data_IF_015507325279
#
_entry.id   IF_015507325279
#
_cell.length_a   1.000
_cell.length_b   1.000
_cell.length_c   1.000
_cell.angle_alpha   90.00
_cell.angle_beta   90.00
_cell.angle_gamma   90.00
#
_symmetry.space_group_name_H-M   'P 1'
#
loop_
_entity.id
_entity.type
_entity.pdbx_description
1 polymer ?
#
# COMPACT_ATOMS: atom_id res chain seq x y z
N UNK A 1 -22.14 -4.54 -0.16
CA UNK A 1 -21.30 -4.59 1.09
C UNK A 1 -21.02 -3.38 0.78
N UNK A 2 -20.94 -2.39 2.43
CA UNK A 2 -21.25 -1.18 1.89
C UNK A 2 -19.27 -0.47 1.85
N UNK A 3 -18.74 0.70 1.78
CA UNK A 3 -17.42 0.96 1.67
C UNK A 3 -17.51 1.88 2.55
N UNK A 4 -16.36 1.13 3.74
CA UNK A 4 -16.23 2.22 4.68
C UNK A 4 -14.69 2.71 4.84
N UNK A 5 -14.53 4.06 5.01
CA UNK A 5 -12.86 4.62 5.60
C UNK A 5 -12.93 4.64 6.79
N UNK A 6 -12.07 4.09 7.74
CA UNK A 6 -12.43 4.49 9.12
C UNK A 6 -10.28 4.91 8.92
N UNK A 7 -10.41 6.50 8.81
CA UNK A 7 -9.08 7.12 8.78
C UNK A 7 -8.09 6.80 9.87
N UNK A 8 -8.83 7.11 11.17
CA UNK A 8 -8.32 6.80 12.24
C UNK A 8 -7.51 5.42 12.19
N UNK A 9 -8.01 4.12 12.04
CA UNK A 9 -7.42 3.28 12.01
C UNK A 9 -6.83 2.73 11.14
N UNK A 10 -6.89 3.25 9.99
CA UNK A 10 -6.01 3.11 8.77
C UNK A 10 -4.88 3.62 9.04
N UNK A 11 -4.56 4.96 9.67
CA UNK A 11 -3.53 5.74 10.19
C UNK A 11 -2.69 4.72 10.95
N UNK A 12 -3.21 4.10 11.96
CA UNK A 12 -2.76 3.45 13.59
C UNK A 12 -2.34 2.09 12.67
N UNK A 13 -2.94 1.36 11.43
CA UNK A 13 -1.99 0.30 10.82
C UNK A 13 -1.09 0.54 9.98
N UNK A 14 -1.12 1.82 9.06
CA UNK A 14 0.04 2.08 8.57
C UNK A 14 1.00 2.18 9.17
N UNK A 15 0.97 3.30 10.42
CA UNK A 15 2.25 2.98 11.39
C UNK A 15 2.54 1.69 11.98
N UNK A 16 2.33 1.05 11.98
CA UNK A 16 2.16 -0.32 12.74
C UNK A 16 3.03 -1.08 11.71
N UNK A 17 2.52 -0.87 10.74
CA UNK A 17 3.07 -1.93 9.67
C UNK A 17 4.60 -1.15 8.92
N UNK A 18 4.68 0.51 9.09
CA UNK A 18 6.49 1.25 8.90
C UNK A 18 7.00 0.85 9.74
N UNK A 19 6.44 0.49 11.90
CA UNK A 19 7.44 0.42 12.26
C UNK A 19 7.64 -1.30 12.67
N UNK A 20 7.11 -2.24 11.55
CA UNK A 20 7.85 -3.34 11.75
C UNK A 20 8.50 -3.81 10.54
N UNK A 21 7.95 -3.10 9.54
CA UNK A 21 8.61 -3.41 8.11
C UNK A 21 9.98 -2.81 8.49
N UNK A 22 10.72 -1.43 8.88
CA UNK A 22 11.56 -0.55 9.62
C UNK A 22 12.83 -1.78 10.12
N UNK A 23 12.12 -2.75 11.15
CA UNK A 23 12.64 -3.68 12.18
C UNK A 23 13.16 -4.69 11.21
N UNK A 24 11.96 -5.34 10.43
CA UNK A 24 12.34 -6.41 9.40
C UNK A 24 13.66 -6.20 8.49
N UNK A 25 13.87 -4.68 8.14
CA UNK A 25 14.61 -4.43 6.83
C UNK A 25 16.47 -4.32 7.75
N UNK A 26 16.31 -3.73 8.65
CA UNK A 26 17.48 -3.55 9.47
C UNK A 26 17.97 -5.74 9.49
N UNK A 27 17.30 -6.18 10.38
CA UNK A 27 17.39 -7.49 9.94
C UNK A 27 17.85 -8.49 9.07
N UNK A 28 17.09 -8.15 8.14
CA UNK A 28 17.76 -8.38 6.55
C UNK A 28 19.00 -7.51 5.90
N UNK A 29 19.85 -6.24 6.35
CA UNK A 29 20.40 -5.52 5.81
C UNK A 29 21.89 -6.69 6.65
N UNK A 30 21.64 -6.63 7.97
CA UNK A 30 22.51 -7.75 8.76
C UNK A 30 23.00 -9.25 8.09
N UNK A 31 21.93 -9.74 7.93
CA UNK A 31 21.71 -11.18 7.12
C UNK A 31 22.65 -10.84 5.92
N UNK A 32 22.52 -9.83 4.75
CA UNK A 32 22.82 -9.79 3.87
C UNK A 32 24.52 -9.39 4.06
N UNK A 33 24.46 -8.36 4.80
CA UNK A 33 26.37 -8.24 5.35
C UNK A 33 26.87 -9.53 5.72
N UNK A 34 26.09 -10.30 6.38
CA UNK A 34 26.90 -11.51 7.03
C UNK A 34 27.09 -12.61 5.78
N UNK A 35 26.10 -12.51 4.59
CA UNK A 35 26.15 -13.71 3.40
C UNK A 35 27.32 -13.13 2.85
N UNK A 36 27.78 -11.76 2.59
CA UNK A 36 28.74 -11.04 1.96
C UNK A 36 29.87 -11.49 2.61
N UNK A 37 30.31 -11.09 4.16
CA UNK A 37 31.11 -11.38 4.57
C UNK A 37 31.91 -13.03 4.45
N UNK A 38 30.89 -13.95 4.35
CA UNK A 38 30.87 -15.15 4.42
C UNK A 38 31.41 -15.33 3.03
N UNK A 39 30.61 -14.76 1.74
CA UNK A 39 31.17 -15.18 0.56
C UNK A 39 32.65 -14.68 0.27
N UNK A 40 33.11 -13.32 0.62
CA UNK A 40 33.88 -12.79 0.54
C UNK A 40 35.48 -12.86 1.12
N UNK A 41 34.98 -13.08 2.53
CA UNK A 41 36.18 -12.01 3.65
C UNK A 41 36.76 -14.36 4.37
N UNK A 42 36.22 -15.08 3.66
CA UNK A 42 36.46 -16.18 3.91
C UNK A 42 37.19 -17.06 3.44
N UNK A 43 38.58 -16.43 2.97
CA UNK A 43 39.52 -17.13 1.71
C UNK A 43 39.91 -18.45 2.28
N UNK A 44 40.18 -18.58 3.57
CA UNK A 44 40.72 -19.81 3.80
C UNK A 44 39.92 -20.78 3.89
N UNK A 45 38.54 -20.72 3.87
CA UNK A 45 37.59 -21.89 3.23
C UNK A 45 37.06 -21.97 2.36
N UNK A 46 37.54 -23.27 1.55
CA UNK A 46 37.82 -23.59 0.49
C UNK A 46 37.28 -25.32 0.56
N UNK A 47 37.31 -25.51 -0.85
CA UNK A 47 36.71 -27.13 -1.39
C UNK A 47 35.09 -26.97 -1.64
N UNK A 48 34.45 -27.81 -2.46
CA UNK A 48 33.33 -28.08 -2.87
C UNK A 48 32.36 -27.60 -2.00
N UNK A 49 32.43 -28.03 -1.07
CA UNK A 49 31.01 -27.99 0.21
C UNK A 49 31.34 -26.31 0.34
N UNK A 50 32.42 -25.67 0.62
CA UNK A 50 32.31 -24.07 0.82
C UNK A 50 32.22 -23.35 -0.51
N UNK A 51 33.03 -23.78 -1.54
CA UNK A 51 32.78 -23.12 -2.65
C UNK A 51 31.30 -23.31 -3.28
N UNK A 52 30.55 -24.32 -3.38
CA UNK A 52 29.68 -24.24 -3.50
C UNK A 52 28.25 -23.60 -2.53
N UNK A 53 28.58 -23.52 -1.37
CA UNK A 53 28.11 -22.52 -0.56
C UNK A 53 28.29 -21.09 -0.50
N UNK A 54 29.10 -20.53 -0.89
CA UNK A 54 29.56 -19.11 -1.67
C UNK A 54 29.02 -18.72 -2.97
N UNK A 55 28.41 -19.90 -3.50
CA UNK A 55 28.27 -19.67 -4.89
C UNK A 55 26.60 -19.84 -4.67
N UNK A 56 26.18 -20.25 -3.82
CA UNK A 56 24.60 -20.45 -3.84
C UNK A 56 24.33 -18.90 -2.65
N UNK A 57 24.88 -18.61 -1.92
CA UNK A 57 24.56 -17.48 -1.04
C UNK A 57 24.89 -15.85 -1.90
N UNK A 58 25.64 -15.94 -2.67
CA UNK A 58 24.99 -15.07 -3.95
C UNK A 58 24.61 -15.21 -4.66
N UNK A 59 23.85 -16.55 -5.46
CA UNK A 59 22.98 -16.34 -6.63
C UNK A 59 21.56 -17.22 -6.14
N UNK A 60 21.71 -17.00 -4.89
CA UNK A 60 20.08 -17.58 -4.55
C UNK A 60 19.72 -16.46 -2.91
N UNK A 61 20.58 -17.10 -1.76
CA UNK A 61 20.28 -16.29 -0.72
C UNK A 61 20.09 -14.83 -0.57
N UNK A 62 21.53 -13.92 -1.63
CA UNK A 62 21.38 -13.00 -2.04
C UNK A 62 20.50 -12.25 -2.03
N UNK A 63 20.08 -12.35 -3.04
CA UNK A 63 18.74 -11.73 -4.18
C UNK A 63 17.59 -12.50 -3.42
N UNK A 64 17.40 -13.10 -2.80
CA UNK A 64 15.74 -13.61 -1.81
C UNK A 64 15.74 -12.49 -1.02
N UNK A 65 16.87 -12.07 -0.15
CA UNK A 65 17.37 -10.82 1.20
C UNK A 65 16.33 -9.31 0.58
N UNK A 66 17.59 -9.22 -0.61
CA UNK A 66 17.28 -8.18 -1.38
C UNK A 66 15.76 -7.93 -1.57
N UNK A 67 15.25 -9.13 -2.15
CA UNK A 67 13.85 -8.89 -2.51
C UNK A 67 12.82 -8.72 -1.25
N UNK A 68 13.37 -9.28 0.06
CA UNK A 68 12.63 -8.91 1.11
C UNK A 68 12.36 -7.64 1.13
N UNK A 69 13.88 -7.30 1.55
CA UNK A 69 13.87 -5.53 1.43
C UNK A 69 12.98 -4.74 0.82
N UNK A 70 12.82 -4.83 -0.22
CA UNK A 70 12.02 -4.13 -1.84
C UNK A 70 10.74 -4.57 -1.25
N UNK A 71 10.19 -5.88 -0.91
CA UNK A 71 8.67 -6.12 -0.74
C UNK A 71 9.05 -5.31 0.65
N UNK A 72 9.09 -5.29 1.89
CA UNK A 72 8.98 -4.41 2.96
C UNK A 72 8.71 -3.23 2.65
N UNK A 73 9.65 -2.41 2.21
CA UNK A 73 9.56 -1.05 1.60
C UNK A 73 8.87 -0.51 0.32
N UNK A 74 8.00 -1.60 -0.58
CA UNK A 74 6.97 -1.13 -1.48
C UNK A 74 5.77 -1.35 -0.37
N UNK A 75 5.87 -2.48 0.87
CA UNK A 75 4.19 -2.31 2.20
C UNK A 75 4.11 -1.37 1.92
N UNK A 76 5.42 -1.01 3.24
CA UNK A 76 5.10 0.13 4.02
C UNK A 76 5.06 2.00 3.35
N UNK A 77 5.46 1.74 1.99
CA UNK A 77 5.25 2.49 0.87
C UNK A 77 3.76 3.18 0.32
N UNK A 78 2.95 1.78 0.06
CA UNK A 78 1.87 1.80 -0.72
C UNK A 78 0.94 1.95 0.73
N UNK A 79 0.93 1.67 2.04
CA UNK A 79 -0.01 2.08 3.09
C UNK A 79 0.06 3.57 3.23
N UNK A 80 0.98 4.17 3.26
CA UNK A 80 1.74 5.62 2.79
C UNK A 80 0.85 6.25 1.90
N UNK A 81 0.87 5.89 0.93
CA UNK A 81 -0.14 6.11 -0.57
C UNK A 81 -1.53 6.30 -0.22
N UNK A 82 -1.76 5.38 0.25
CA UNK A 82 -3.00 4.60 0.12
C UNK A 82 -3.96 5.90 1.24
N UNK A 83 -3.15 6.07 2.58
CA UNK A 83 -3.72 7.12 3.45
C UNK A 83 -3.60 8.37 2.55
N UNK A 84 -2.87 9.20 2.32
CA UNK A 84 -2.43 10.62 1.44
C UNK A 84 -3.19 10.17 0.02
N UNK A 85 -3.70 9.54 -0.85
CA UNK A 85 -4.32 9.55 -1.56
C UNK A 85 -5.54 9.37 -1.23
N UNK A 86 -5.92 8.69 -0.32
CA UNK A 86 -7.59 9.10 0.12
C UNK A 86 -7.30 10.25 0.55
N UNK A 87 -6.88 11.19 1.66
CA UNK A 87 -6.84 12.58 1.97
C UNK A 87 -6.65 13.45 1.16
N UNK A 88 -5.82 13.20 0.10
CA UNK A 88 -5.71 14.20 -1.23
C UNK A 88 -7.09 14.37 -1.97
N UNK A 89 -7.75 13.24 -2.09
CA UNK A 89 -8.76 12.81 -3.32
C UNK A 89 -9.82 13.00 -2.84
N UNK A 90 -10.20 12.21 -1.22
CA UNK A 90 -11.51 12.02 -0.84
C UNK A 90 -11.98 13.06 0.03
N UNK A 91 -11.12 12.70 1.17
CA UNK A 91 -12.14 13.61 2.32
C UNK A 91 -10.66 13.04 3.53
N UNK A 92 -10.63 14.60 4.73
CA UNK A 92 -10.28 14.73 5.71
C UNK A 92 -10.49 13.59 6.90
N UNK A 93 -11.69 13.36 6.76
CA UNK A 93 -12.33 12.55 7.87
C UNK A 93 -12.31 11.05 7.16
N UNK A 94 -13.02 10.10 8.07
CA UNK A 94 -13.34 8.74 8.46
C UNK A 94 -14.91 9.03 7.28
N UNK A 95 -15.34 8.59 6.77
CA UNK A 95 -16.71 8.29 5.52
C UNK A 95 -17.15 6.50 5.32
N UNK A 96 -18.44 6.90 5.57
CA UNK A 96 -19.34 5.54 5.71
C UNK A 96 -20.11 6.08 4.26
N UNK A 97 -20.39 4.66 3.06
CA UNK A 97 -20.87 4.95 2.18
C UNK A 97 -22.51 4.96 3.12
N UNK A 98 -22.96 4.45 3.48
CA UNK A 98 -24.36 3.82 4.40
C UNK A 98 -24.91 5.27 4.84
N UNK A 99 -23.96 6.16 5.71
CA UNK A 99 -24.38 6.76 6.38
C UNK A 99 -24.24 8.45 5.46
N UNK A 100 -23.46 8.11 4.30
CA UNK A 100 -23.46 9.23 2.92
C UNK A 100 -24.76 9.24 2.35
N UNK A 101 -25.35 8.07 2.04
CA UNK A 101 -26.51 7.44 1.18
C UNK A 101 -28.05 7.83 2.08
N UNK A 102 -27.88 7.47 3.14
CA UNK A 102 -28.54 8.05 4.33
C UNK A 102 -29.19 9.65 4.49
N UNK A 103 -27.73 10.39 4.90
CA UNK A 103 -27.92 11.64 4.64
C UNK A 103 -28.37 12.33 3.53
N UNK A 104 -27.83 11.81 2.33
CA UNK A 104 -28.66 12.12 1.23
C UNK A 104 -30.02 12.10 0.59
N UNK A 105 -30.74 10.92 1.11
CA UNK A 105 -31.85 10.77 1.23
C UNK A 105 -32.58 11.80 2.22
N UNK A 106 -32.25 11.63 3.31
CA UNK A 106 -32.97 12.47 4.77
C UNK A 106 -32.60 14.01 4.19
N UNK A 107 -31.81 15.01 2.82
CA UNK A 107 -31.41 16.21 2.40
C UNK A 107 -32.49 16.35 1.68
N UNK A 108 -32.99 14.92 0.65
CA UNK A 108 -33.71 15.09 0.17
C UNK A 108 -35.19 15.20 -0.05
N UNK A 109 -35.26 14.78 1.34
CA UNK A 109 -37.13 14.64 1.73
C UNK A 109 -37.31 15.90 2.38
N UNK A 110 -36.23 16.79 3.11
CA UNK A 110 -36.15 18.04 3.84
C UNK A 110 -36.61 18.96 2.34
N UNK A 111 -35.96 18.56 1.21
CA UNK A 111 -36.05 19.57 0.12
C UNK A 111 -37.50 19.61 -0.63
N UNK A 112 -37.82 18.20 -0.50
CA UNK A 112 -39.15 18.10 -1.00
C UNK A 112 -40.25 18.26 0.05
N UNK A 113 -39.93 18.47 1.31
CA UNK A 113 -40.88 18.93 2.36
C UNK A 113 -40.98 20.50 2.11
N UNK A 114 -39.79 21.36 1.98
CA UNK A 114 -40.01 22.73 1.89
C UNK A 114 -40.89 23.18 0.60
N UNK A 115 -40.19 22.46 -0.22
CA UNK A 115 -41.13 22.78 -1.63
C UNK A 115 -42.66 22.74 -1.65
N UNK A 116 -43.10 21.66 -1.00
CA UNK A 116 -44.39 20.97 -0.59
C UNK A 116 -44.89 23.06 -0.18
N UNK A 117 -44.38 23.23 0.66
CA UNK A 117 -44.67 24.14 1.89
C UNK A 117 -44.61 25.51 1.48
N UNK A 118 -43.44 25.57 0.39
CA UNK A 118 -43.48 26.50 -1.03
C UNK A 118 -44.66 26.91 -1.66
N UNK A 119 -45.26 25.69 -2.43
CA UNK A 119 -46.18 25.48 -3.43
C UNK A 119 -47.46 25.85 -2.20
N UNK A 120 -47.76 25.62 -1.10
CA UNK A 120 -49.17 25.99 -0.48
C UNK A 120 -49.26 27.46 -0.51
N UNK A 121 -47.92 27.64 -0.15
CA UNK A 121 -48.01 29.43 0.31
C UNK A 121 -48.19 30.34 -0.83
N UNK A 122 -47.90 29.79 -2.27
CA UNK A 122 -48.42 30.12 -3.43
C UNK A 122 -49.85 30.15 -3.79
N UNK A 123 -50.59 29.19 -3.02
CA UNK A 123 -51.96 28.74 -3.28
C UNK A 123 -52.75 29.87 -2.47
N UNK A 124 -52.32 30.38 -1.51
CA UNK A 124 -53.15 31.02 -0.76
C UNK A 124 -53.30 32.58 -0.68
N UNK A 125 -54.65 32.68 -0.42
CA UNK A 125 -55.27 34.54 -1.08
C UNK A 125 -54.35 35.57 -0.85
N UNK A 126 -53.81 35.38 0.53
CA UNK A 126 -52.03 35.96 0.61
C UNK A 126 -51.11 36.28 0.86
N UNK A 127 -49.71 35.77 0.21
CA UNK A 127 -48.64 35.27 0.04
C UNK A 127 -47.41 36.27 1.06
N UNK A 128 -47.36 35.52 1.57
CA UNK A 128 -46.34 36.27 2.48
C UNK A 128 -44.86 36.21 1.87
N UNK A 129 -44.56 37.05 1.43
CA UNK A 129 -43.16 37.10 0.67
C UNK A 129 -41.89 36.88 1.49
N UNK A 130 -42.02 37.38 2.56
CA UNK A 130 -40.60 36.39 4.15
C UNK A 130 -40.56 35.14 4.14
N UNK A 131 -41.80 34.61 4.38
CA UNK A 131 -41.73 33.39 4.28
C UNK A 131 -41.33 32.53 3.37
N UNK A 132 -41.88 32.87 2.18
CA UNK A 132 -41.59 32.58 1.12
C UNK A 132 -39.79 32.72 0.57
N UNK A 133 -39.26 33.71 0.79
CA UNK A 133 -37.67 33.89 0.91
C UNK A 133 -37.09 32.83 1.86
N UNK A 134 -37.63 32.94 3.21
CA UNK A 134 -37.27 31.65 3.76
C UNK A 134 -37.23 30.22 3.54
N UNK A 135 -38.03 29.95 2.87
CA UNK A 135 -38.13 28.57 2.46
C UNK A 135 -37.78 28.47 1.19
N UNK A 136 -37.41 29.17 0.44
CA UNK A 136 -36.24 29.03 -0.84
C UNK A 136 -34.67 29.49 -0.17
N UNK A 137 -34.58 30.15 0.58
CA UNK A 137 -33.31 30.07 0.66
C UNK A 137 -32.65 28.73 2.05
N UNK A 138 -33.94 27.83 2.65
CA UNK A 138 -33.83 26.60 3.23
C UNK A 138 -33.49 25.79 2.11
N UNK A 139 -34.42 25.56 0.83
CA UNK A 139 -34.04 24.52 -0.27
C UNK A 139 -32.75 24.86 -0.99
N UNK A 140 -32.34 26.04 -1.02
CA UNK A 140 -31.08 26.72 -1.57
C UNK A 140 -30.09 25.91 -0.70
N UNK A 141 -30.10 25.81 1.01
CA UNK A 141 -29.26 25.49 1.50
C UNK A 141 -29.43 23.78 1.66
N UNK A 142 -30.25 23.39 1.83
CA UNK A 142 -30.51 21.84 1.50
C UNK A 142 -29.54 21.29 -0.16
N UNK A 143 -29.97 21.89 -0.73
CA UNK A 143 -29.47 21.73 -2.32
C UNK A 143 -27.83 21.40 -1.93
N UNK A 144 -27.23 22.60 -1.95
CA UNK A 144 -25.45 22.71 -1.69
C UNK A 144 -25.71 21.36 -0.61
N UNK A 145 -26.00 21.00 0.68
CA UNK A 145 -26.04 20.05 1.59
C UNK A 145 -25.87 18.75 0.56
N UNK A 146 -26.87 18.32 0.11
CA UNK A 146 -26.87 17.34 -0.87
C UNK A 146 -26.26 16.98 -2.02
N UNK A 147 -25.59 18.04 -2.86
CA UNK A 147 -25.10 18.27 -3.42
C UNK A 147 -23.22 17.75 -3.07
N UNK A 148 -23.21 18.48 -1.31
CA UNK A 148 -21.39 18.48 -0.91
C UNK A 148 -21.80 16.39 -0.60
N UNK A 149 -22.62 15.95 0.03
CA UNK A 149 -22.54 15.02 0.07
C UNK A 149 -22.87 13.41 -0.76
N UNK A 150 -23.14 14.41 -1.57
CA UNK A 150 -23.12 13.37 -3.14
C UNK A 150 -21.83 13.36 -4.01
N UNK A 151 -21.47 14.32 -3.67
CA UNK A 151 -19.67 14.84 -4.16
C UNK A 151 -18.79 13.51 -3.55
N UNK A 152 -18.93 13.76 -2.06
CA UNK A 152 -18.10 12.70 -1.09
C UNK A 152 -18.19 11.53 -1.20
N UNK A 153 -19.76 10.90 -1.52
CA UNK A 153 -20.02 9.81 -2.07
C UNK A 153 -19.83 9.09 -2.96
N UNK A 154 -19.30 10.12 -3.91
CA UNK A 154 -18.94 10.12 -5.97
C UNK A 154 -17.10 9.55 -5.57
N UNK A 155 -16.69 10.42 -4.68
CA UNK A 155 -14.59 10.23 -4.52
C UNK A 155 -14.82 8.97 -3.80
N UNK A 156 -15.62 8.83 -2.46
CA UNK A 156 -15.14 7.85 -2.04
C UNK A 156 -15.66 6.27 -2.74
N UNK A 157 -16.50 6.02 -3.62
CA UNK A 157 -16.46 5.34 -4.56
C UNK A 157 -15.33 4.89 -5.92
N UNK A 158 -14.99 6.26 -6.12
CA UNK A 158 -14.45 6.43 -7.00
C UNK A 158 -12.15 5.63 -6.38
N UNK A 159 -12.63 6.32 -5.09
CA UNK A 159 -10.80 6.24 -4.52
C UNK A 159 -11.27 4.28 -4.28
N UNK A 160 -12.78 3.86 -3.49
CA UNK A 160 -12.49 2.28 -3.48
C UNK A 160 -12.04 1.50 -4.74
N UNK A 161 -12.73 2.13 -6.12
CA UNK A 161 -12.36 1.14 -7.27
C UNK A 161 -10.57 1.15 -7.77
N UNK A 162 -10.16 2.45 -6.94
CA UNK A 162 -9.02 2.90 -7.79
C UNK A 162 -7.82 2.06 -6.71
N UNK A 163 -8.01 2.16 -5.82
CA UNK A 163 -7.03 1.98 -4.32
C UNK A 163 -6.33 0.79 -4.50
N UNK A 164 -6.74 -0.56 -5.16
CA UNK A 164 -6.21 -1.81 -5.53
C UNK A 164 -4.76 -1.58 -6.22
N UNK A 165 -4.97 -0.90 -7.42
CA UNK A 165 -3.76 -0.14 -7.89
C UNK A 165 -2.69 -0.07 -7.08
N UNK A 166 -2.59 0.56 -5.92
CA UNK A 166 -1.46 1.24 -5.19
C UNK A 166 -0.56 -0.17 -4.53
N UNK A 167 -1.30 -1.47 -4.41
CA UNK A 167 -0.71 -2.71 -4.17
C UNK A 167 -0.06 -3.74 -5.12
N UNK A 168 -0.03 -3.30 -6.57
CA UNK A 168 0.22 -4.26 -7.26
C UNK A 168 1.76 -4.31 -7.46
N UNK A 169 2.51 -3.39 -7.18
CA UNK A 169 3.60 -3.61 -7.04
C UNK A 169 4.27 -5.17 -5.58
N UNK A 170 3.53 -4.57 -4.65
CA UNK A 170 3.62 -6.20 -3.56
C UNK A 170 3.64 -7.11 -4.45
N UNK A 171 2.57 -7.58 -5.07
CA UNK A 171 1.89 -9.09 -5.47
C UNK A 171 3.35 -9.21 -6.24
N UNK A 172 4.18 -8.54 -6.81
CA UNK A 172 4.66 -8.82 -8.22
C UNK A 172 6.38 -9.51 -7.20
N UNK A 173 6.77 -8.49 -6.22
CA UNK A 173 7.84 -8.88 -5.34
C UNK A 173 7.56 -9.96 -4.57
N UNK A 174 6.45 -10.44 -3.82
CA UNK A 174 5.81 -11.45 -3.40
C UNK A 174 6.20 -12.52 -3.71
N UNK A 175 5.20 -12.70 -5.43
CA UNK A 175 5.69 -13.72 -6.04
C UNK A 175 7.11 -13.93 -6.51
N UNK A 176 7.56 -13.50 -6.73
CA UNK A 176 9.71 -13.03 -6.77
C UNK A 176 10.30 -13.78 -5.59
N UNK A 177 10.07 -12.95 -4.14
CA UNK A 177 10.33 -13.63 -3.18
C UNK A 177 9.79 -15.37 -2.45
N UNK A 178 8.65 -15.83 -2.64
CA UNK A 178 8.28 -16.93 -2.39
C UNK A 178 8.71 -18.09 -3.39
N UNK A 179 8.93 -17.53 -4.88
CA UNK A 179 9.94 -18.25 -5.92
C UNK A 179 11.46 -18.86 -5.38
N UNK A 180 12.03 -17.53 -4.81
CA UNK A 180 13.37 -17.58 -4.47
C UNK A 180 13.19 -18.41 -3.04
N UNK A 181 12.08 -18.46 -2.04
CA UNK A 181 12.34 -18.88 -0.73
C UNK A 181 11.63 -20.69 -1.10
N UNK A 182 11.14 -20.72 -2.00
CA UNK A 182 11.30 -22.19 -2.54
C UNK A 182 12.30 -23.06 -2.80
N UNK A 183 13.26 -22.69 -3.62
CA UNK A 183 14.63 -22.85 -3.94
C UNK A 183 15.12 -22.80 -2.85
N UNK A 184 15.18 -21.86 -2.17
CA UNK A 184 15.84 -22.17 -0.71
C UNK A 184 16.36 -23.44 -0.34
N UNK A 185 14.90 -23.80 0.10
CA UNK A 185 14.95 -25.18 0.93
C UNK A 185 15.10 -26.24 0.16
N UNK A 186 15.85 -26.66 -0.86
CA UNK A 186 15.79 -27.33 -1.62
C UNK A 186 17.60 -27.67 -2.30
N UNK A 187 18.51 -26.61 -2.10
CA UNK A 187 19.55 -26.53 -2.70
C UNK A 187 20.83 -27.81 -1.98
N UNK A 188 20.19 -28.11 -0.95
CA UNK A 188 21.13 -29.21 -0.13
C UNK A 188 21.31 -30.70 -0.70
N UNK A 189 22.39 -31.02 -0.93
CA UNK A 189 22.49 -32.31 -1.25
C UNK A 189 23.53 -32.88 -0.39
N UNK A 190 23.00 -33.92 0.37
CA UNK A 190 23.70 -34.35 1.09
C UNK A 190 24.45 -35.76 0.83
N UNK A 191 24.48 -36.36 -0.24
CA UNK A 191 25.16 -36.86 -0.86
C UNK A 191 26.22 -36.46 -1.05
N UNK A 192 26.84 -35.82 -1.85
CA UNK A 192 27.84 -34.89 -2.25
C UNK A 192 28.14 -34.06 -1.20
N UNK A 193 27.76 -33.53 -0.34
CA UNK A 193 28.03 -32.60 0.70
C UNK A 193 28.24 -31.40 -0.11
N UNK A 194 27.87 -30.53 -0.98
CA UNK A 194 27.19 -29.38 -1.48
C UNK A 194 25.72 -28.90 -1.76
N UNK A 195 26.24 -28.01 -2.37
CA UNK A 195 24.77 -26.57 -2.68
C UNK A 195 24.59 -27.18 -3.89
N UNK A 196 23.27 -27.47 -4.89
CA UNK A 196 22.90 -27.24 -6.12
C UNK A 196 22.46 -26.23 -6.61
N UNK A 197 23.24 -25.63 -7.20
CA UNK A 197 22.59 -24.41 -7.60
C UNK A 197 21.58 -24.62 -8.97
N UNK A 198 20.57 -23.91 -8.45
CA UNK A 198 19.06 -23.50 -9.53
C UNK A 198 19.68 -23.66 -11.28
N UNK A 199 18.69 -24.16 -12.24
CA UNK A 199 19.10 -23.96 -13.43
C UNK A 199 18.79 -22.36 -13.42
N UNK A 200 19.53 -21.81 -15.05
CA UNK A 200 19.14 -20.30 -15.20
C UNK A 200 17.31 -20.15 -15.31
N UNK A 201 16.12 -21.04 -16.09
CA UNK A 201 15.72 -20.52 -16.39
C UNK A 201 14.91 -20.69 -14.98
N UNK A 202 14.98 -21.61 -13.80
CA UNK A 202 14.37 -21.40 -12.15
C UNK A 202 15.02 -20.30 -11.60
N UNK A 203 15.49 -19.13 -12.14
CA UNK A 203 16.14 -17.81 -11.72
C UNK A 203 15.49 -16.68 -12.06
N UNK A 204 14.48 -16.99 -12.88
CA UNK A 204 13.73 -15.91 -13.46
C UNK A 204 13.29 -14.46 -12.52
N UNK A 205 13.10 -15.41 -11.49
CA UNK A 205 12.73 -14.65 -10.22
C UNK A 205 13.67 -13.00 -9.66
N UNK A 206 15.07 -13.90 -10.14
CA UNK A 206 16.12 -12.39 -9.88
C UNK A 206 16.17 -11.14 -10.59
N UNK A 207 15.24 -11.81 -11.89
CA UNK A 207 15.52 -10.42 -12.91
C UNK A 207 14.84 -9.28 -12.20
N UNK A 208 13.32 -9.75 -11.56
CA UNK A 208 12.40 -8.71 -11.02
C UNK A 208 13.34 -8.06 -10.03
N UNK A 209 13.87 -9.00 -9.16
CA UNK A 209 14.74 -7.93 -7.92
C UNK A 209 15.79 -7.38 -8.26
N UNK A 210 16.69 -7.68 -8.89
CA UNK A 210 17.55 -7.28 -9.41
C UNK A 210 17.20 -5.71 -10.21
N UNK A 211 16.65 -5.89 -11.02
CA UNK A 211 15.89 -4.68 -11.40
C UNK A 211 15.25 -3.71 -10.72
N UNK A 212 14.48 -4.18 -9.75
CA UNK A 212 14.22 -3.24 -8.86
C UNK A 212 15.28 -2.74 -7.87
N UNK A 213 16.13 -3.92 -7.57
CA UNK A 213 17.51 -3.04 -6.49
C UNK A 213 18.01 -2.08 -7.18
N UNK A 214 17.90 -2.11 -8.83
CA UNK A 214 19.32 -1.61 -9.46
C UNK A 214 18.05 0.33 -9.37
N UNK A 215 16.92 0.11 -9.41
CA UNK A 215 16.03 1.16 -9.42
C UNK A 215 16.04 1.75 -7.65
N UNK A 216 16.24 1.28 -7.19
CA UNK A 216 16.04 1.88 -5.78
C UNK A 216 17.01 3.06 -5.55
N UNK A 217 15.89 3.69 -5.01
CA UNK A 217 16.37 5.59 -4.86
C UNK A 217 16.92 5.30 -3.55
N UNK A 218 17.85 5.47 -3.13
CA UNK A 218 18.75 5.15 -2.18
C UNK A 218 18.94 6.29 -1.09
N UNK A 219 18.35 6.35 0.40
CA UNK A 219 18.66 7.25 1.34
C UNK A 219 20.05 7.88 1.65
N UNK A 220 20.44 8.54 2.01
CA UNK A 220 21.50 8.56 2.95
C UNK A 220 22.10 7.57 3.71
N UNK A 221 21.18 6.93 4.03
CA UNK A 221 21.64 5.96 5.10
C UNK A 221 21.80 4.65 4.43
N UNK A 222 20.53 4.06 3.28
CA UNK A 222 21.46 3.37 2.23
C UNK A 222 22.69 3.08 1.58
N UNK A 223 22.79 4.82 1.14
CA UNK A 223 24.34 4.62 0.38
C UNK A 223 25.43 4.76 1.33
N UNK A 224 25.64 4.94 2.68
CA UNK A 224 26.28 4.70 3.25
C UNK A 224 26.59 2.85 3.66
N UNK A 225 25.60 2.11 3.56
CA UNK A 225 25.43 1.13 3.76
C UNK A 225 25.46 0.42 2.45
N UNK A 226 25.33 0.88 1.28
CA UNK A 226 26.27 0.03 0.49
C UNK A 226 27.73 -0.08 -0.18
N UNK A 227 27.99 2.09 0.51
CA UNK A 227 29.59 1.91 0.63
C UNK A 227 30.79 0.78 1.48
N UNK A 228 29.69 0.47 2.95
CA UNK A 228 30.48 -0.41 3.74
C UNK A 228 30.25 -1.97 2.74
N UNK A 229 29.73 -1.95 2.03
CA UNK A 229 29.65 -3.41 1.14
C UNK A 229 30.67 -3.85 -0.13
N UNK A 230 31.54 -2.28 -0.39
CA UNK A 230 32.54 -2.32 -1.60
C UNK A 230 33.63 -2.38 -0.51
N UNK A 231 34.09 -2.64 0.69
CA UNK A 231 35.50 -2.82 0.92
C UNK A 231 35.41 -4.65 1.61
#
# INVERSE_FOLDING_TARGET
MSIDMILGSARNQTNSIKSLTTKQIASYEEIERALFNFVTQTNNLKGVTYDSAKAYCSSVLTPVIRGSILLDQAIARSNEQYINTYTGEVHNDSLKQSELERAIEDTKSQIAFNERLLNEHFEQDAVDLREVSNLQDKISSYRKIQHDLEEKLRKLLAFNAKSPSIFQEIEALKNAVDQGMALANRSWNPASKSFTLPSREDMGWTDIIEGKWEEKDYSQDDLNYKESLKV
#
